data_IF_514689692123
#
_entry.id   IF_514689692123
#
_cell.length_a   1.000
_cell.length_b   1.000
_cell.length_c   1.000
_cell.angle_alpha   90.00
_cell.angle_beta   90.00
_cell.angle_gamma   90.00
#
_symmetry.space_group_name_H-M   'P 1'
#
loop_
_entity.id
_entity.type
_entity.pdbx_description
1 polymer ?
#
# COMPACT_ATOMS: atom_id res chain seq x y z
N UNK A 1 -4.64 24.98 -1.40
CA UNK A 1 -5.08 24.51 -0.33
C UNK A 1 -4.84 23.34 -0.01
N UNK A 2 -3.69 22.85 -0.37
CA UNK A 2 -3.14 20.92 -0.02
C UNK A 2 -1.88 21.47 0.91
N UNK A 3 -1.29 22.27 1.13
CA UNK A 3 -0.09 22.47 2.05
C UNK A 3 -0.44 22.65 3.10
N UNK A 4 -1.61 22.66 4.12
CA UNK A 4 -2.31 22.67 5.76
C UNK A 4 -2.54 21.27 5.91
N UNK A 5 -2.84 20.22 4.88
CA UNK A 5 -3.29 18.91 5.55
C UNK A 5 -1.81 18.16 5.67
N UNK A 6 -1.01 18.63 5.05
CA UNK A 6 0.85 18.33 5.41
C UNK A 6 1.54 18.65 6.68
N UNK A 7 0.60 18.75 7.86
CA UNK A 7 1.14 18.76 8.93
C UNK A 7 1.39 16.84 9.67
N UNK A 8 2.57 16.86 9.27
CA UNK A 8 2.90 15.33 9.34
C UNK A 8 3.28 15.27 11.13
N UNK A 9 2.57 16.44 11.63
CA UNK A 9 2.93 16.29 13.10
C UNK A 9 1.54 15.85 13.59
N UNK A 10 0.31 15.85 12.85
CA UNK A 10 -0.86 15.59 13.39
C UNK A 10 -1.25 14.43 13.71
N UNK A 11 -1.62 13.56 14.80
CA UNK A 11 -1.65 12.21 14.60
C UNK A 11 -2.35 11.66 13.81
N UNK A 12 -3.11 12.19 12.89
CA UNK A 12 -4.08 11.07 11.84
C UNK A 12 -3.09 10.59 11.20
N UNK A 13 -1.68 10.86 11.12
CA UNK A 13 -0.63 10.11 10.16
C UNK A 13 -0.16 8.41 10.61
N UNK A 14 -0.51 8.40 12.21
CA UNK A 14 -0.36 7.59 12.61
C UNK A 14 -1.50 6.07 12.16
N UNK A 15 -2.41 6.75 11.99
CA UNK A 15 -3.90 5.65 10.94
C UNK A 15 -3.57 5.55 9.22
N UNK A 16 -2.85 6.63 9.10
CA UNK A 16 -3.14 6.53 7.56
C UNK A 16 -2.86 5.40 6.89
N UNK A 17 -1.46 5.23 7.64
CA UNK A 17 -0.87 3.42 6.68
C UNK A 17 -1.28 2.57 6.77
N UNK A 18 -2.20 2.21 8.13
CA UNK A 18 -3.09 1.38 8.16
C UNK A 18 -4.28 0.95 7.33
N UNK A 19 -4.71 2.08 7.34
CA UNK A 19 -6.01 2.80 6.51
C UNK A 19 -5.81 2.70 4.70
N UNK A 20 -5.05 3.26 4.16
CA UNK A 20 -4.48 3.21 2.62
C UNK A 20 -3.77 1.31 2.62
N UNK A 21 -3.32 0.43 3.99
CA UNK A 21 -3.14 -0.44 3.03
C UNK A 21 -4.11 -1.64 3.40
N UNK A 22 -5.20 -1.31 4.43
CA UNK A 22 -6.41 -1.90 4.66
C UNK A 22 -7.69 -1.57 3.38
N UNK A 23 -7.18 -0.19 2.92
CA UNK A 23 -8.03 0.07 1.63
C UNK A 23 -7.74 -0.71 0.44
N UNK A 24 -5.87 -1.30 0.21
CA UNK A 24 -6.09 -1.63 -0.36
C UNK A 24 -5.75 -3.19 -0.43
N UNK A 25 -5.92 -3.48 0.48
CA UNK A 25 -6.13 -5.16 1.11
C UNK A 25 -7.50 -5.65 0.16
N UNK A 26 -8.44 -4.95 0.64
CA UNK A 26 -10.03 -5.17 0.63
C UNK A 26 -10.06 -4.99 -1.05
N UNK A 27 -9.14 -4.03 -1.78
CA UNK A 27 -9.66 -3.54 -3.42
C UNK A 27 -8.90 -4.83 -4.02
N UNK A 28 -7.67 -5.22 -3.55
CA UNK A 28 -6.77 -6.33 -4.31
C UNK A 28 -7.84 -7.84 -4.83
N UNK A 29 -7.87 -7.71 -2.83
CA UNK A 29 -8.65 -9.56 -2.72
C UNK A 29 -10.13 -9.73 -3.20
N UNK A 30 -10.81 -8.56 -2.77
CA UNK A 30 -12.42 -8.19 -3.31
C UNK A 30 -11.87 -8.08 -4.98
N UNK A 31 -10.79 -7.07 -5.81
CA UNK A 31 -11.27 -7.09 -7.19
C UNK A 31 -10.68 -8.55 -7.44
N UNK A 32 -9.61 -9.52 -6.83
CA UNK A 32 -9.81 -10.70 -7.58
C UNK A 32 -10.78 -11.61 -7.07
N UNK A 33 -11.36 -12.02 -5.98
CA UNK A 33 -12.88 -12.86 -6.31
C UNK A 33 -13.62 -12.63 -7.08
N UNK A 34 -14.14 -11.07 -7.41
CA UNK A 34 -14.88 -10.32 -8.11
C UNK A 34 -14.87 -10.64 -9.63
N UNK A 35 -13.48 -10.21 -10.07
CA UNK A 35 -12.77 -10.99 -11.19
C UNK A 35 -12.68 -12.24 -11.39
N UNK A 36 -11.97 -13.61 -10.61
CA UNK A 36 -12.73 -14.48 -11.13
C UNK A 36 -13.92 -15.41 -10.85
N UNK A 37 -15.10 -14.49 -10.14
CA UNK A 37 -16.29 -15.30 -10.61
C UNK A 37 -17.32 -14.61 -11.47
N UNK A 38 -16.48 -13.50 -11.94
CA UNK A 38 -17.20 -12.75 -13.64
C UNK A 38 -17.19 -13.14 -14.78
N UNK A 39 -15.68 -13.25 -14.58
CA UNK A 39 -14.70 -13.16 -15.79
C UNK A 39 -13.24 -14.30 -15.45
N UNK A 40 -13.67 -15.56 -15.31
CA UNK A 40 -12.36 -16.59 -15.32
C UNK A 40 -11.49 -16.79 -16.14
N UNK A 41 -9.89 -16.28 -15.79
CA UNK A 41 -9.26 -16.37 -17.25
C UNK A 41 -8.42 -17.92 -17.53
N UNK A 42 -8.55 -18.41 -18.76
CA UNK A 42 -8.80 -19.35 -19.17
C UNK A 42 -7.32 -20.06 -17.81
N UNK A 43 -7.89 -21.52 -18.02
CA UNK A 43 -6.95 -22.07 -16.98
C UNK A 43 -5.79 -22.75 -17.30
N UNK A 44 -5.44 -22.25 -18.38
CA UNK A 44 -3.91 -22.25 -19.28
C UNK A 44 -3.04 -20.88 -18.85
N UNK A 45 -3.90 -19.88 -18.83
CA UNK A 45 -3.37 -18.62 -18.42
C UNK A 45 -2.35 -19.01 -17.61
N UNK A 46 -0.73 -18.97 -18.15
CA UNK A 46 0.11 -17.96 -16.41
C UNK A 46 -0.17 -17.21 -15.97
N UNK A 47 0.32 -16.43 -15.01
CA UNK A 47 0.62 -15.21 -13.86
C UNK A 47 0.74 -14.09 -14.89
N UNK A 48 1.06 -13.99 -16.38
CA UNK A 48 0.61 -12.47 -16.67
C UNK A 48 -0.32 -12.58 -17.46
N UNK A 49 -1.67 -12.34 -16.18
CA UNK A 49 -3.27 -11.82 -17.16
C UNK A 49 -3.33 -10.68 -17.12
N UNK A 50 -4.12 -9.76 -17.34
CA UNK A 50 -4.42 -8.53 -17.58
C UNK A 50 -4.62 -8.27 -16.14
N UNK A 51 -5.55 -9.10 -15.51
CA UNK A 51 -5.87 -8.91 -13.94
C UNK A 51 -4.66 -9.13 -12.97
N UNK A 52 -3.93 -9.72 -12.85
CA UNK A 52 -2.82 -9.75 -12.13
C UNK A 52 -1.73 -8.68 -12.66
N UNK A 53 -1.78 -8.03 -14.09
CA UNK A 53 -1.24 -6.60 -14.24
C UNK A 53 -2.10 -5.27 -13.89
N UNK A 54 -3.28 -5.25 -13.92
CA UNK A 54 -4.39 -4.10 -13.03
C UNK A 54 -3.96 -4.48 -11.24
N UNK A 55 -3.95 -5.37 -10.81
CA UNK A 55 -3.84 -5.60 -9.24
C UNK A 55 -2.30 -5.52 -8.97
N UNK A 56 -1.28 -6.23 -9.54
CA UNK A 56 0.15 -5.59 -9.38
C UNK A 56 0.58 -4.23 -9.54
N UNK A 57 -0.33 -3.48 -10.83
CA UNK A 57 0.02 -1.91 -10.76
C UNK A 57 -0.78 -1.28 -9.72
N UNK A 58 -1.96 -1.77 -9.20
CA UNK A 58 -2.50 -0.79 -7.98
C UNK A 58 -1.53 -1.40 -7.05
N UNK A 59 -0.65 -2.31 -6.74
CA UNK A 59 -0.27 -2.56 -5.85
C UNK A 59 1.06 -1.86 -5.94
N UNK A 60 1.72 -1.86 -6.97
CA UNK A 60 3.05 -0.70 -7.30
C UNK A 60 2.93 0.60 -6.77
N UNK A 61 1.77 1.29 -6.77
CA UNK A 61 1.73 2.65 -6.98
C UNK A 61 1.07 2.77 -5.34
N UNK A 62 0.26 1.50 -4.73
CA UNK A 62 -0.15 1.59 -3.11
C UNK A 62 1.51 1.59 -2.37
N UNK A 63 2.69 0.78 -2.94
CA UNK A 63 4.04 0.58 -2.08
C UNK A 63 4.52 1.93 -2.34
N UNK A 64 4.84 2.42 -3.70
CA UNK A 64 5.51 3.51 -3.59
C UNK A 64 4.91 5.01 -3.07
N UNK A 65 3.54 5.05 -3.29
CA UNK A 65 2.79 5.67 -1.94
C UNK A 65 3.82 5.99 -0.85
N UNK A 66 3.19 4.56 -0.35
CA UNK A 66 3.69 4.62 1.13
C UNK A 66 4.88 4.74 1.27
N UNK A 67 5.97 4.61 0.34
CA UNK A 67 7.23 4.39 0.35
C UNK A 67 7.64 5.98 0.79
N UNK A 68 6.94 6.85 -0.33
CA UNK A 68 7.16 8.41 -0.76
C UNK A 68 6.80 8.89 0.89
N UNK A 69 5.78 8.11 1.52
CA UNK A 69 4.97 9.41 2.25
C UNK A 69 6.05 8.90 3.65
N UNK A 70 6.63 7.46 3.74
CA UNK A 70 7.50 7.08 4.95
C UNK A 70 8.84 7.75 4.90
N UNK A 71 9.24 8.35 3.67
CA UNK A 71 10.63 8.85 2.90
C UNK A 71 9.95 10.70 3.87
N UNK A 72 9.15 11.32 3.40
CA UNK A 72 8.53 12.32 4.07
C UNK A 72 8.18 12.39 5.35
N UNK A 73 7.77 11.35 6.09
CA UNK A 73 7.71 11.68 7.51
C UNK A 73 9.26 11.42 8.16
N UNK A 74 10.35 10.68 7.66
CA UNK A 74 11.61 10.51 8.04
C UNK A 74 12.40 11.75 7.67
N UNK A 75 11.76 12.52 6.59
CA UNK A 75 12.79 13.91 6.79
C UNK A 75 12.03 14.65 7.36
N UNK A 76 10.97 14.84 7.43
CA UNK A 76 10.44 15.66 8.86
C UNK A 76 10.66 15.69 10.30
N UNK A 77 10.80 14.35 10.62
CA UNK A 77 11.59 13.60 11.51
C UNK A 77 13.00 14.25 12.12
N UNK A 78 13.78 14.72 10.92
CA UNK A 78 14.52 15.03 10.86
C UNK A 78 15.08 16.58 11.44
N UNK A 79 14.06 17.53 10.96
CA UNK A 79 14.16 18.72 11.08
C UNK A 79 13.29 19.47 12.48
N UNK A 80 12.68 18.29 13.12
CA UNK A 80 11.71 18.94 14.57
C UNK A 80 12.31 17.96 15.63
N UNK A 81 12.45 18.60 16.92
CA UNK A 81 12.90 17.64 17.94
C UNK A 81 11.37 17.52 19.36
N UNK A 82 11.69 16.59 19.79
CA UNK A 82 10.70 16.15 20.94
C UNK A 82 9.43 15.38 20.54
N UNK A 83 8.01 15.68 20.70
CA UNK A 83 7.15 15.17 20.77
C UNK A 83 6.53 14.95 19.40
N UNK A 84 7.34 15.74 18.18
CA UNK A 84 6.90 15.64 16.50
C UNK A 84 8.08 14.72 15.92
N UNK A 85 8.92 14.69 16.46
CA UNK A 85 9.85 13.49 15.88
C UNK A 85 9.46 12.12 16.50
N UNK A 86 8.76 11.92 17.55
CA UNK A 86 8.39 10.31 18.05
C UNK A 86 7.05 10.23 17.21
N UNK A 87 6.29 11.00 16.88
CA UNK A 87 5.35 10.62 16.06
C UNK A 87 5.39 10.52 14.51
N UNK A 88 6.27 11.10 14.12
CA UNK A 88 6.93 11.36 12.22
C UNK A 88 7.76 10.01 12.46
N UNK A 89 8.32 9.44 13.29
CA UNK A 89 8.90 8.31 13.53
C UNK A 89 8.26 6.75 13.51
N UNK A 90 7.15 6.79 14.63
CA UNK A 90 6.30 6.05 14.27
C UNK A 90 5.51 5.96 13.21
N UNK A 91 4.90 7.11 12.41
CA UNK A 91 4.14 7.55 11.51
C UNK A 91 5.13 6.37 10.25
N UNK A 92 5.90 6.84 10.27
CA UNK A 92 7.20 6.23 9.09
C UNK A 92 7.10 5.01 9.30
N UNK A 93 7.71 4.15 9.99
CA UNK A 93 7.85 2.67 10.93
C UNK A 93 6.33 2.10 10.44
N UNK A 94 4.76 2.62 10.26
CA UNK A 94 4.10 2.13 10.09
C UNK A 94 3.42 2.19 8.50
N UNK A 95 4.19 3.12 7.75
CA UNK A 95 4.21 3.58 6.20
C UNK A 95 4.87 2.21 5.81
N UNK A 96 6.51 1.92 6.45
CA UNK A 96 7.18 1.20 5.90
C UNK A 96 6.51 -0.21 6.35
N UNK A 97 6.00 -0.71 7.21
CA UNK A 97 5.44 -1.89 7.57
C UNK A 97 4.04 -2.51 7.08
N UNK A 98 3.30 -1.36 6.56
CA UNK A 98 2.20 -1.19 5.34
C UNK A 98 2.48 -1.21 3.65
N UNK A 99 4.04 -0.88 3.78
CA UNK A 99 4.38 -1.01 2.31
C UNK A 99 5.42 -2.77 1.85
N UNK A 100 5.62 -3.28 3.56
CA UNK A 100 5.75 -4.41 3.22
C UNK A 100 5.20 -5.34 3.01
N UNK A 101 3.63 -5.33 3.81
CA UNK A 101 2.92 -5.78 3.57
C UNK A 101 2.08 -5.90 2.81
N UNK A 102 2.06 -5.11 1.90
CA UNK A 102 2.12 -5.25 0.70
C UNK A 102 2.42 -5.72 -0.88
N UNK A 103 3.82 -5.49 -0.42
CA UNK A 103 4.67 -5.96 -1.49
C UNK A 103 5.22 -7.93 -0.83
N UNK A 104 3.98 -8.40 0.10
CA UNK A 104 4.59 -9.65 0.88
C UNK A 104 2.89 -10.46 0.19
N UNK A 105 1.96 -9.46 0.55
CA UNK A 105 0.91 -9.97 -0.08
C UNK A 105 0.93 -10.14 -1.62
N UNK A 106 1.02 -8.66 -2.08
CA UNK A 106 0.57 -8.74 -3.60
C UNK A 106 2.36 -9.76 -4.34
N UNK A 107 3.01 -10.20 -3.41
CA UNK A 107 3.77 -11.42 -4.36
C UNK A 107 3.20 -12.26 -4.85
N UNK A 108 2.46 -13.09 -4.36
CA UNK A 108 1.12 -14.27 -4.84
C UNK A 108 0.90 -13.92 -6.64
N UNK A 109 0.55 -12.69 -6.25
CA UNK A 109 -0.04 -11.94 -7.44
C UNK A 109 0.64 -12.31 -8.52
N UNK A 110 2.29 -11.85 -8.64
CA UNK A 110 3.35 -12.33 -9.46
C UNK A 110 3.32 -13.52 -10.12
N UNK A 111 3.44 -14.70 -8.76
CA UNK A 111 3.76 -16.00 -9.08
C UNK A 111 3.00 -17.12 -9.65
N UNK A 112 1.25 -16.74 -8.94
CA UNK A 112 0.22 -17.91 -8.97
C UNK A 112 -0.46 -17.43 -10.05
N UNK A 113 -1.48 -18.58 -11.03
CA UNK A 113 -2.46 -18.18 -11.78
C UNK A 113 -3.70 -17.26 -10.80
N UNK A 114 -4.37 -16.35 -11.16
CA UNK A 114 -4.70 -15.35 -10.54
C UNK A 114 -6.55 -16.45 -9.83
N UNK A 115 -6.67 -17.28 -10.26
CA UNK A 115 -8.12 -18.12 -9.97
C UNK A 115 -7.63 -19.62 -10.25
N UNK A 116 -7.59 -20.38 -8.63
CA UNK A 116 -7.30 -21.34 -9.26
C UNK A 116 -8.51 -22.08 -8.67
#
# INVERSE_FOLDING_TARGET
>A
MVMVLLHFTHPIHLIIGLTLWSLWFVAVYSGLSVACAVAPPSPEAGALTGLNAALGGVSLITAVGLAALAWGSCQVAKQHQGRQRFHATVSAWLYLFSAFGVVFAGMPIISVPPCL
#
